data_IF_838158609080
#
_entry.id   IF_838158609080
#
_cell.length_a   1.000
_cell.length_b   1.000
_cell.length_c   1.000
_cell.angle_alpha   90.00
_cell.angle_beta   90.00
_cell.angle_gamma   90.00
#
_symmetry.space_group_name_H-M   'P 1'
#
loop_
_entity.id
_entity.type
_entity.pdbx_description
1 polymer ?
#
# COMPACT_ATOMS: atom_id res chain seq x y z
N UNK A 1 26.16 -8.16 10.13
CA UNK A 1 25.86 -7.39 8.85
C UNK A 1 26.12 -5.84 8.94
N UNK A 2 27.24 -5.76 8.14
CA UNK A 2 26.91 -4.33 7.57
C UNK A 2 26.11 -4.21 7.06
N UNK A 3 25.40 -3.37 7.26
CA UNK A 3 23.88 -2.92 6.20
C UNK A 3 24.74 -1.65 5.61
N UNK A 4 24.52 -1.60 4.35
CA UNK A 4 25.28 -0.81 3.46
C UNK A 4 24.32 0.67 3.66
N UNK A 5 24.54 1.78 3.68
CA UNK A 5 23.84 3.29 3.98
C UNK A 5 22.80 3.51 2.84
N UNK A 6 23.23 2.67 1.29
CA UNK A 6 22.62 2.41 -0.05
C UNK A 6 21.36 1.69 0.07
N UNK A 7 21.40 0.09 0.59
CA UNK A 7 20.78 -0.14 1.09
C UNK A 7 19.74 0.30 2.03
N UNK A 8 19.65 0.79 3.13
CA UNK A 8 18.59 0.98 4.07
C UNK A 8 18.15 2.55 2.97
N UNK A 9 18.99 3.14 2.50
CA UNK A 9 18.30 4.57 1.51
C UNK A 9 17.10 3.92 0.42
N UNK A 10 17.32 2.87 0.02
CA UNK A 10 16.35 2.03 -1.20
C UNK A 10 15.68 1.50 -0.42
N UNK A 11 15.76 1.24 0.53
CA UNK A 11 14.28 0.52 1.62
C UNK A 11 13.71 1.83 1.66
N UNK A 12 13.73 2.72 2.30
CA UNK A 12 12.70 4.06 2.57
C UNK A 12 12.24 4.64 1.46
N UNK A 13 12.88 4.67 0.30
CA UNK A 13 12.15 5.28 -0.64
C UNK A 13 11.44 4.46 -1.28
N UNK A 14 11.76 3.06 -1.18
CA UNK A 14 10.90 2.27 -1.57
C UNK A 14 9.24 2.47 -0.74
N UNK A 15 9.60 2.11 0.21
CA UNK A 15 8.51 2.42 1.31
C UNK A 15 7.67 3.46 1.30
N UNK A 16 8.26 5.33 1.03
CA UNK A 16 7.64 6.47 0.37
C UNK A 16 6.63 6.34 -0.32
N UNK A 17 7.05 5.77 -2.41
CA UNK A 17 6.77 5.31 -3.08
C UNK A 17 5.35 4.76 -2.92
N UNK A 18 5.62 3.62 -1.52
CA UNK A 18 4.47 2.28 -0.94
C UNK A 18 3.39 3.29 -0.38
N UNK A 19 3.58 4.17 0.06
CA UNK A 19 2.57 4.94 1.06
C UNK A 19 2.01 5.71 -0.10
N UNK A 20 3.15 6.80 -0.64
CA UNK A 20 1.96 6.97 -2.13
C UNK A 20 0.99 6.64 -2.79
N UNK A 21 1.71 5.35 -3.19
CA UNK A 21 0.66 4.58 -4.39
C UNK A 21 -0.55 4.28 -3.12
N UNK A 22 -0.41 3.80 -1.85
CA UNK A 22 -1.36 3.25 -0.89
C UNK A 22 -2.27 4.82 -0.83
N UNK A 23 -1.98 6.10 -0.72
CA UNK A 23 -2.44 7.04 -0.97
C UNK A 23 -3.38 7.58 -1.85
N UNK A 24 -2.75 7.55 -3.37
CA UNK A 24 -3.71 7.52 -4.60
C UNK A 24 -4.81 6.83 -4.74
N UNK A 25 -4.37 5.42 -4.35
CA UNK A 25 -5.51 4.57 -4.14
C UNK A 25 -6.36 4.49 -3.51
N UNK A 26 -6.13 4.80 -2.06
CA UNK A 26 -7.38 5.11 -1.14
C UNK A 26 -8.19 5.85 -1.52
N UNK A 27 -7.60 7.59 -1.95
CA UNK A 27 -8.86 8.04 -2.45
C UNK A 27 -10.03 8.03 -2.93
N UNK A 28 -9.69 7.62 -4.38
CA UNK A 28 -10.92 6.99 -5.09
C UNK A 28 -11.84 5.85 -4.54
N UNK A 29 -10.88 5.09 -3.58
CA UNK A 29 -12.02 3.97 -2.91
C UNK A 29 -12.87 4.28 -2.10
N UNK A 30 -12.34 5.28 -0.83
CA UNK A 30 -12.65 6.04 0.15
C UNK A 30 -13.97 6.68 0.02
N UNK A 31 -13.61 7.64 -0.98
CA UNK A 31 -14.57 8.35 -1.74
C UNK A 31 -15.96 7.64 -2.63
N UNK A 32 -15.86 6.61 -3.01
CA UNK A 32 -16.60 5.60 -3.97
C UNK A 32 -16.85 6.26 -4.93
N UNK A 33 -15.83 6.65 -6.03
CA UNK A 33 -15.99 7.73 -6.96
C UNK A 33 -15.93 5.95 -8.20
N UNK A 34 -17.52 6.63 -8.26
CA UNK A 34 -18.36 5.73 -9.28
C UNK A 34 -17.78 6.12 -10.87
N UNK A 35 -16.91 7.45 -11.08
CA UNK A 35 -16.69 7.49 -12.38
C UNK A 35 -16.15 6.27 -12.94
N UNK A 36 -16.34 6.11 -14.62
CA UNK A 36 -15.44 5.19 -15.14
C UNK A 36 -14.73 6.26 -16.38
N UNK A 37 -13.15 5.82 -15.59
CA UNK A 37 -12.44 6.92 -17.02
C UNK A 37 -12.22 6.11 -18.29
N UNK A 38 -12.04 4.58 -18.18
CA UNK A 38 -12.57 4.07 -20.21
C UNK A 38 -13.39 3.15 -20.42
N UNK A 39 -14.72 4.36 -20.70
CA UNK A 39 -15.32 3.32 -20.73
C UNK A 39 -15.60 2.30 -21.50
N UNK A 40 -14.77 2.42 -22.82
CA UNK A 40 -14.51 1.81 -23.88
C UNK A 40 -12.92 0.67 -23.94
N UNK A 41 -13.11 0.44 -22.43
CA UNK A 41 -12.29 -0.52 -22.27
C UNK A 41 -12.61 -2.14 -21.92
N UNK A 42 -12.07 -3.45 -22.59
CA UNK A 42 -13.01 -4.03 -22.94
C UNK A 42 -13.07 -4.67 -20.98
N UNK A 43 -12.71 -4.07 -19.86
CA UNK A 43 -13.08 -4.32 -18.65
C UNK A 43 -13.52 -3.29 -18.10
N UNK A 44 -14.81 -2.56 -18.10
CA UNK A 44 -14.57 -1.16 -17.43
C UNK A 44 -15.14 -1.34 -16.13
N UNK A 45 -14.27 -0.70 -15.41
CA UNK A 45 -14.71 -0.73 -13.72
C UNK A 45 -14.44 0.41 -13.34
N UNK A 46 -15.51 0.84 -12.62
CA UNK A 46 -15.36 2.35 -12.05
C UNK A 46 -14.40 2.95 -11.04
N UNK A 47 -14.03 3.75 -10.38
CA UNK A 47 -12.69 4.12 -10.20
C UNK A 47 -12.24 3.58 -8.88
N UNK A 48 -13.54 3.32 -8.01
CA UNK A 48 -13.44 2.58 -6.80
C UNK A 48 -13.28 1.11 -6.63
N UNK A 49 -13.76 0.97 -7.71
CA UNK A 49 -13.49 -0.96 -7.99
C UNK A 49 -12.31 -1.10 -8.17
N UNK A 50 -11.67 -0.75 -9.92
CA UNK A 50 -10.37 -0.71 -9.67
C UNK A 50 -9.05 -0.34 -8.29
N UNK A 51 -9.32 0.77 -8.09
CA UNK A 51 -8.81 1.37 -6.88
C UNK A 51 -8.76 0.11 -5.90
N UNK A 52 -9.87 -0.48 -5.49
CA UNK A 52 -10.11 -1.79 -4.29
C UNK A 52 -9.52 -2.91 -5.11
N UNK A 53 -9.29 -3.23 -6.11
CA UNK A 53 -8.37 -4.52 -6.89
C UNK A 53 -7.22 -3.86 -6.97
N UNK A 54 -6.32 -2.64 -7.40
CA UNK A 54 -5.17 -2.48 -7.03
C UNK A 54 -4.81 -2.74 -5.41
N UNK A 55 -5.24 -1.95 -4.85
CA UNK A 55 -5.37 -2.23 -3.44
C UNK A 55 -5.28 -3.54 -2.49
N UNK A 56 -5.81 -4.87 -3.22
CA UNK A 56 -5.59 -5.97 -3.22
C UNK A 56 -4.43 -6.60 -3.60
N UNK A 57 -4.07 -6.29 -4.53
CA UNK A 57 -2.89 -6.70 -5.16
C UNK A 57 -1.45 -5.74 -4.85
N UNK A 58 -1.70 -4.49 -4.16
CA UNK A 58 -0.97 -4.35 -3.87
C UNK A 58 -0.45 -4.09 -2.46
N UNK A 59 -1.28 -4.93 -1.69
CA UNK A 59 -0.94 -5.34 -0.65
C UNK A 59 0.25 -6.31 0.00
N UNK A 60 0.40 -6.77 -0.77
CA UNK A 60 1.44 -8.06 -0.91
C UNK A 60 3.13 -6.97 -0.99
N UNK A 61 3.10 -6.29 -2.30
CA UNK A 61 4.57 -5.41 -2.10
C UNK A 61 4.45 -4.44 -1.17
N UNK A 62 3.30 -4.17 -0.52
CA UNK A 62 3.87 -2.85 0.46
C UNK A 62 3.82 -3.50 1.78
N UNK A 63 3.03 -4.95 2.15
CA UNK A 63 3.98 -5.68 3.87
C UNK A 63 5.31 -5.86 3.05
N UNK A 64 5.66 -6.65 2.17
CA UNK A 64 7.49 -6.90 2.01
C UNK A 64 7.86 -5.89 2.12
N UNK A 65 7.94 -4.57 1.29
CA UNK A 65 7.94 -3.05 1.93
C UNK A 65 8.44 -2.68 3.10
N UNK A 66 7.33 -3.11 4.07
CA UNK A 66 7.58 -2.82 5.33
C UNK A 66 8.51 -3.44 6.43
N UNK A 67 8.53 -5.14 6.00
CA UNK A 67 9.37 -6.02 6.55
C UNK A 67 10.86 -5.65 6.71
N UNK A 68 10.72 -5.66 5.16
CA UNK A 68 12.52 -5.11 4.69
C UNK A 68 12.76 -3.84 5.76
N UNK A 69 11.70 -3.00 5.66
CA UNK A 69 12.08 -1.90 6.55
C UNK A 69 12.36 -2.26 7.73
N UNK A 70 11.72 -3.08 8.56
CA UNK A 70 12.17 -3.25 10.03
C UNK A 70 13.17 -4.06 9.81
N UNK A 71 13.55 -5.16 8.99
CA UNK A 71 14.99 -5.82 9.32
C UNK A 71 15.79 -4.53 8.68
N UNK A 72 16.13 -3.83 7.99
CA UNK A 72 17.30 -3.01 7.69
C UNK A 72 17.31 -1.66 8.26
N UNK A 73 16.23 -0.98 8.88
CA UNK A 73 16.00 0.19 9.00
C UNK A 73 16.75 0.21 10.74
N UNK A 74 17.85 -0.13 10.92
CA UNK A 74 18.63 0.31 12.57
C UNK A 74 17.68 1.40 13.40
N UNK A 75 16.75 1.20 13.79
CA UNK A 75 16.38 1.97 14.86
C UNK A 75 16.55 2.02 16.33
N UNK A 76 16.82 2.81 17.23
CA UNK A 76 17.20 2.14 18.62
C UNK A 76 16.06 2.12 19.41
N UNK A 77 14.66 2.36 19.24
CA UNK A 77 13.68 1.87 19.42
C UNK A 77 12.40 1.03 18.76
N UNK A 78 12.47 -0.20 19.53
CA UNK A 78 11.94 -1.26 19.18
C UNK A 78 10.47 -0.86 18.63
N UNK A 79 9.99 -0.14 19.41
CA UNK A 79 8.85 0.25 19.52
C UNK A 79 8.14 1.41 17.78
N UNK A 80 9.39 2.10 18.07
CA UNK A 80 9.48 3.38 17.00
C UNK A 80 9.49 2.12 15.61
N UNK A 81 10.28 1.45 15.45
CA UNK A 81 10.24 0.16 14.76
C UNK A 81 9.00 -0.60 14.22
N UNK A 82 7.66 -0.46 14.58
CA UNK A 82 6.61 -1.41 14.18
C UNK A 82 5.67 0.14 13.42
N UNK A 83 6.09 1.60 13.22
CA UNK A 83 5.44 1.89 12.81
C UNK A 83 5.58 1.82 11.47
N UNK A 84 6.45 1.46 10.90
CA UNK A 84 6.67 0.83 9.32
C UNK A 84 5.37 0.00 8.94
N UNK A 85 4.60 -0.34 10.06
CA UNK A 85 3.27 -1.70 9.61
C UNK A 85 2.57 -0.60 9.09
N UNK A 86 2.31 0.58 10.11
CA UNK A 86 1.14 1.37 9.27
C UNK A 86 0.60 1.21 8.64
N UNK A 87 1.15 1.71 7.35
CA UNK A 87 0.81 1.71 5.89
C UNK A 87 -0.15 0.21 5.21
N UNK A 88 0.41 -1.09 5.91
CA UNK A 88 0.09 -2.22 5.73
C UNK A 88 -0.87 -2.42 6.39
N UNK A 89 -1.24 -2.13 7.92
CA UNK A 89 -2.53 -2.52 8.26
C UNK A 89 -3.58 -1.63 7.76
N UNK A 90 -3.20 -0.36 7.47
CA UNK A 90 -4.21 0.01 6.89
C UNK A 90 -4.79 0.38 5.64
N UNK A 91 -3.56 -0.61 4.71
CA UNK A 91 -3.71 -1.03 3.52
C UNK A 91 -4.60 -2.39 3.70
N UNK A 92 -4.79 -3.32 4.38
CA UNK A 92 -5.44 -4.36 4.74
C UNK A 92 -6.60 -4.35 5.50
N UNK A 93 -6.97 -3.45 6.40
CA UNK A 93 -8.34 -3.46 6.77
C UNK A 93 -8.97 -2.51 5.65
N UNK A 94 -8.63 -1.66 4.35
CA UNK A 94 -8.93 -0.98 3.20
C UNK A 94 -9.51 -2.36 2.35
N UNK A 95 -8.65 -2.98 2.33
CA UNK A 95 -8.86 -4.49 1.39
C UNK A 95 -9.88 -5.59 1.78
N UNK A 96 -9.97 -5.49 3.29
CA UNK A 96 -11.09 -6.38 3.96
C UNK A 96 -12.39 -5.57 4.22
N UNK A 97 -12.69 -4.38 4.19
CA UNK A 97 -13.79 -3.80 3.77
C UNK A 97 -14.12 -3.96 1.76
N UNK A 98 -13.31 -3.88 1.31
CA UNK A 98 -13.58 -4.01 -0.24
C UNK A 98 -14.29 -4.89 -0.47
N UNK A 99 -13.43 -6.19 0.36
CA UNK A 99 -13.84 -7.76 0.18
C UNK A 99 -15.09 -8.05 0.99
N UNK A 100 -15.58 -7.21 1.94
CA UNK A 100 -16.70 -7.74 2.62
C UNK A 100 -17.67 -6.93 1.29
N UNK A 101 -17.51 -5.79 1.34
CA UNK A 101 -18.43 -4.85 0.23
C UNK A 101 -18.50 -5.26 -0.87
N UNK A 102 -18.00 -6.22 -1.37
CA UNK A 102 -18.16 -7.01 -3.12
C UNK A 102 -18.71 -8.00 -2.81
N UNK A 103 -18.70 -8.97 -1.63
CA UNK A 103 -19.56 -10.36 -1.93
C UNK A 103 -21.33 -9.77 -1.66
#
# INVERSE_FOLDING_TARGET
MIINKLVQLAVVVINIFGVLCLIYFAIPYVTHNTVVQNPDAMLPAEAWDAAGMTLTIGLIPLVIANVLSFVFVKNKKKLARLLWFIPSIACLVMVVSYWIGSI
#
